data_IF_200665944107
#
_entry.id   IF_200665944107
#
_cell.length_a   1.000
_cell.length_b   1.000
_cell.length_c   1.000
_cell.angle_alpha   90.00
_cell.angle_beta   90.00
_cell.angle_gamma   90.00
#
_symmetry.space_group_name_H-M   'P 1'
#
loop_
_entity.id
_entity.type
_entity.pdbx_description
1 polymer ?
#
# COMPACT_ATOMS: atom_id res chain seq x y z
N UNK A 1 -3.49 10.38 -1.38
CA UNK A 1 -4.17 10.73 -2.16
C UNK A 1 -5.36 9.98 -2.20
N UNK A 2 -5.03 8.57 -2.16
CA UNK A 2 -5.73 7.35 -2.15
C UNK A 2 -6.69 7.35 -1.11
N UNK A 3 -6.28 7.29 -0.30
CA UNK A 3 -7.08 7.74 1.37
C UNK A 3 -8.12 8.76 1.18
N UNK A 4 -7.66 9.92 0.66
CA UNK A 4 -8.58 11.29 0.42
C UNK A 4 -9.51 11.04 -0.31
N UNK A 5 -9.34 10.08 -2.28
CA UNK A 5 -10.24 10.16 -2.89
C UNK A 5 -11.17 9.38 -2.03
N UNK A 6 -11.06 8.67 -1.28
CA UNK A 6 -11.84 7.12 -0.79
C UNK A 6 -12.99 7.92 0.10
N UNK A 7 -12.34 9.46 1.03
CA UNK A 7 -13.15 10.62 1.39
C UNK A 7 -14.00 11.20 0.81
N UNK A 8 -13.97 11.12 -0.59
CA UNK A 8 -15.07 12.11 -1.34
C UNK A 8 -15.36 11.22 -2.32
N UNK A 9 -15.48 9.63 -1.99
CA UNK A 9 -16.26 8.47 -2.80
C UNK A 9 -15.95 8.81 -4.31
N UNK A 10 -14.45 8.66 -4.56
CA UNK A 10 -13.58 8.39 -5.75
C UNK A 10 -12.79 7.27 -5.66
N UNK A 11 -13.08 6.47 -6.78
CA UNK A 11 -12.09 5.04 -6.60
C UNK A 11 -11.11 4.98 -6.85
N UNK A 12 -9.45 4.91 -6.84
CA UNK A 12 -8.47 4.69 -7.10
C UNK A 12 -8.03 3.35 -7.36
N UNK A 13 -6.58 3.27 -8.16
CA UNK A 13 -6.22 2.51 -8.68
C UNK A 13 -4.24 2.77 -8.95
N UNK A 14 -3.74 2.46 -7.87
CA UNK A 14 -1.99 2.29 -8.47
C UNK A 14 -1.62 1.20 -9.93
N UNK A 15 -1.61 2.18 -10.86
CA UNK A 15 -1.39 1.67 -12.06
C UNK A 15 -0.17 1.69 -12.80
N UNK A 16 0.62 0.65 -12.34
CA UNK A 16 2.26 0.47 -12.61
C UNK A 16 2.64 0.04 -13.68
N UNK A 17 1.76 -0.24 -14.75
CA UNK A 17 2.06 -0.13 -15.83
C UNK A 17 1.79 0.47 -16.85
N UNK A 18 1.23 2.30 -16.56
CA UNK A 18 1.34 3.13 -17.17
C UNK A 18 1.71 3.37 -17.79
N UNK A 19 2.00 3.83 -19.24
CA UNK A 19 3.35 4.58 -19.77
C UNK A 19 2.55 6.31 -20.02
N UNK A 20 3.79 6.89 -19.86
CA UNK A 20 3.45 8.45 -20.15
C UNK A 20 4.83 8.80 -20.79
N UNK A 21 4.55 9.79 -21.86
CA UNK A 21 5.69 10.51 -23.00
C UNK A 21 6.41 11.30 -21.87
N UNK A 22 5.98 11.87 -21.30
CA UNK A 22 7.08 12.73 -20.23
C UNK A 22 7.48 12.09 -18.94
N UNK A 23 8.91 11.30 -18.76
CA UNK A 23 9.12 10.93 -17.73
C UNK A 23 9.29 11.86 -16.44
N UNK A 24 9.72 13.39 -17.07
CA UNK A 24 10.20 14.80 -16.05
C UNK A 24 8.93 15.65 -16.32
N UNK A 25 8.50 16.26 -15.59
CA UNK A 25 7.43 17.83 -15.36
C UNK A 25 8.21 18.46 -14.61
N UNK A 26 8.62 19.70 -14.40
CA UNK A 26 8.68 20.40 -13.73
C UNK A 26 10.55 20.64 -12.47
N UNK A 27 11.15 19.36 -13.38
CA UNK A 27 12.38 18.51 -12.59
C UNK A 27 12.05 17.60 -11.86
N UNK A 28 10.72 17.09 -11.66
CA UNK A 28 10.20 15.69 -11.14
C UNK A 28 9.89 14.65 -12.21
N UNK A 29 10.75 13.87 -11.43
CA UNK A 29 10.51 12.07 -12.14
C UNK A 29 9.03 11.61 -12.09
N UNK A 30 8.27 10.72 -12.78
CA UNK A 30 7.70 10.47 -13.28
C UNK A 30 7.97 9.14 -12.19
N UNK A 31 7.19 8.91 -11.15
CA UNK A 31 7.18 7.82 -9.97
C UNK A 31 6.01 6.17 -10.43
N UNK A 32 4.49 6.88 -10.77
CA UNK A 32 3.53 5.92 -10.98
C UNK A 32 2.35 6.83 -11.48
N UNK A 33 1.17 5.97 -12.11
CA UNK A 33 0.19 6.66 -12.47
C UNK A 33 -0.65 5.77 -11.26
N UNK A 34 -2.11 6.84 -11.07
CA UNK A 34 -3.30 6.52 -10.11
C UNK A 34 -3.99 7.24 -10.94
N UNK A 35 -5.22 5.77 -11.43
CA UNK A 35 -6.09 5.94 -12.22
C UNK A 35 -6.95 6.50 -11.15
N UNK A 36 -8.10 6.93 -11.81
CA UNK A 36 -9.03 7.74 -10.78
C UNK A 36 -10.50 7.95 -11.25
N UNK A 37 -11.89 7.64 -10.65
CA UNK A 37 -12.71 8.07 -10.63
C UNK A 37 -14.25 8.12 -9.88
N UNK A 38 -15.42 8.92 -10.51
CA UNK A 38 -16.36 9.11 -9.23
C UNK A 38 -16.90 7.72 -9.32
N UNK A 39 -16.80 7.11 -7.33
CA UNK A 39 -17.63 6.31 -7.40
C UNK A 39 -18.91 6.42 -6.46
N UNK A 40 -19.82 5.42 -6.26
CA UNK A 40 -20.68 5.83 -5.06
C UNK A 40 -20.04 5.04 -3.81
N UNK A 41 -21.28 5.24 -2.79
CA UNK A 41 -20.05 4.98 -1.23
C UNK A 41 -20.54 3.63 -1.40
N UNK A 42 -21.57 2.93 -2.00
CA UNK A 42 -22.00 1.46 -2.06
C UNK A 42 -20.94 0.81 -3.00
N UNK A 43 -20.09 1.15 -3.60
CA UNK A 43 -19.03 0.56 -5.06
C UNK A 43 -17.85 0.26 -3.60
N UNK A 44 -17.98 0.80 -2.55
CA UNK A 44 -16.54 0.54 -1.51
C UNK A 44 -17.23 -0.47 -1.28
N UNK A 45 -15.77 -1.23 -0.71
CA UNK A 45 -15.63 -2.35 -0.67
C UNK A 45 -16.80 -2.43 1.50
N UNK A 46 -17.83 -2.75 1.35
CA UNK A 46 -18.48 -2.99 2.81
C UNK A 46 -17.83 -4.04 3.83
N UNK A 47 -17.78 -5.55 3.04
CA UNK A 47 -17.24 -6.52 3.96
C UNK A 47 -15.57 -6.17 3.81
N UNK A 48 -15.03 -6.39 4.46
CA UNK A 48 -13.31 -6.08 4.61
C UNK A 48 -12.87 -7.59 4.29
N UNK A 49 -13.42 -8.51 5.04
CA UNK A 49 -13.52 -9.53 5.17
C UNK A 49 -12.91 -10.49 3.82
N UNK A 50 -13.75 -9.93 2.59
CA UNK A 50 -13.44 -10.45 1.04
C UNK A 50 -11.94 -9.36 0.64
N UNK A 51 -11.44 -8.59 1.21
CA UNK A 51 -10.00 -8.31 1.32
C UNK A 51 -9.13 -9.52 1.22
N UNK A 52 -8.09 -10.15 0.27
CA UNK A 52 -7.34 -11.07 0.49
C UNK A 52 -5.81 -10.00 0.92
N UNK A 53 -5.81 -10.17 2.42
CA UNK A 53 -4.90 -10.10 3.17
C UNK A 53 -4.00 -11.11 4.16
N UNK A 54 -2.91 -10.74 4.28
CA UNK A 54 -1.87 -11.77 4.97
C UNK A 54 -2.93 -11.45 6.88
N UNK A 55 -2.51 -12.95 7.47
CA UNK A 55 -2.80 -12.61 8.80
C UNK A 55 -2.22 -11.53 9.78
N UNK A 56 -2.55 -10.64 10.52
CA UNK A 56 -2.04 -9.96 11.43
C UNK A 56 -0.71 -10.54 12.22
N UNK A 57 -0.68 -11.75 12.48
CA UNK A 57 -0.03 -12.42 13.29
C UNK A 57 1.59 -12.62 12.42
N UNK A 58 1.27 -12.66 10.92
CA UNK A 58 2.20 -13.01 9.98
C UNK A 58 3.05 -11.42 9.93
N UNK A 59 2.18 -10.21 10.02
CA UNK A 59 2.87 -9.53 9.15
C UNK A 59 3.90 -8.52 10.59
N UNK A 60 3.03 -8.42 11.96
CA UNK A 60 2.94 -7.60 13.04
C UNK A 60 3.82 -8.54 14.14
N UNK A 61 4.96 -8.66 15.05
CA UNK A 61 4.93 -8.83 15.95
C UNK A 61 5.45 -7.97 17.03
N UNK A 62 5.30 -8.27 18.20
CA UNK A 62 5.57 -7.23 19.45
C UNK A 62 4.13 -6.76 19.42
N UNK A 63 3.94 -5.95 20.84
CA UNK A 63 2.81 -5.04 21.33
C UNK A 63 2.82 -3.83 20.46
N UNK A 64 1.23 -3.17 20.07
CA UNK A 64 0.97 -2.03 19.75
C UNK A 64 -0.13 -2.10 19.82
N UNK A 65 -1.24 -0.76 19.59
CA UNK A 65 -2.47 -0.79 19.57
C UNK A 65 -2.96 -1.32 18.42
N UNK A 66 -3.83 -2.57 18.75
CA UNK A 66 -4.79 -4.12 17.87
C UNK A 66 -4.98 -3.25 16.99
N UNK A 67 -6.47 -1.60 16.87
CA UNK A 67 -6.92 -1.46 15.87
C UNK A 67 -6.12 -0.75 15.06
N UNK A 68 -4.88 0.02 14.94
CA UNK A 68 -3.80 0.52 14.19
C UNK A 68 -2.98 -0.87 13.31
N UNK A 69 -2.58 -1.71 13.81
CA UNK A 69 -2.13 -2.71 13.50
C UNK A 69 -2.66 -3.88 12.73
N UNK A 70 -4.41 -3.78 12.58
CA UNK A 70 -5.29 -4.92 12.21
C UNK A 70 -5.59 -3.42 11.19
N UNK A 71 -5.64 -2.39 10.80
CA UNK A 71 -6.13 -1.53 9.91
C UNK A 71 -5.04 -1.55 8.87
N UNK A 72 -3.77 -1.17 9.07
CA UNK A 72 -2.58 -0.92 8.46
C UNK A 72 -2.36 -1.80 7.62
N UNK A 73 -2.73 -3.07 7.98
CA UNK A 73 -2.64 -4.15 6.97
C UNK A 73 -3.20 -4.11 5.76
N UNK A 74 -4.42 -2.90 5.42
CA UNK A 74 -5.24 -3.29 4.35
C UNK A 74 -4.57 -2.20 3.32
N UNK A 75 -3.45 -1.59 3.88
CA UNK A 75 -2.90 -0.91 2.84
C UNK A 75 -2.49 -1.56 1.07
N UNK A 76 -3.00 -0.72 0.00
CA UNK A 76 -2.88 -1.40 -1.21
C UNK A 76 -1.13 -1.55 -1.26
N UNK A 77 -0.49 -2.96 -2.28
CA UNK A 77 0.31 -2.76 -2.84
C UNK A 77 0.47 -3.29 -4.22
N UNK A 78 1.53 -3.57 -4.76
CA UNK A 78 1.47 -4.06 -6.13
C UNK A 78 1.36 -5.46 -6.22
N UNK A 79 0.85 -6.03 -7.13
CA UNK A 79 0.20 -7.39 -7.42
C UNK A 79 0.04 -7.88 -6.35
N UNK A 80 -0.49 -6.97 -4.82
CA UNK A 80 -1.15 -7.73 -3.45
C UNK A 80 -0.13 -8.46 -3.01
N UNK A 81 0.99 -8.01 -3.24
CA UNK A 81 2.85 -8.74 -2.59
C UNK A 81 2.46 -8.74 -0.85
N UNK A 82 2.35 -7.55 -0.43
CA UNK A 82 1.98 -7.28 1.09
C UNK A 82 3.69 -7.44 1.53
N UNK A 83 4.65 -6.22 1.15
CA UNK A 83 6.33 -6.51 1.05
C UNK A 83 6.50 -6.31 2.79
N UNK A 84 5.73 -5.75 3.89
CA UNK A 84 6.06 -5.24 4.74
C UNK A 84 5.92 -6.32 5.81
N UNK A 85 6.49 -6.12 6.78
CA UNK A 85 7.21 -7.03 8.13
C UNK A 85 7.43 -5.64 9.04
N UNK A 86 7.04 -5.76 10.09
CA UNK A 86 6.46 -4.92 11.34
C UNK A 86 7.03 -5.52 12.88
N UNK A 87 8.29 -4.85 13.51
CA UNK A 87 8.66 -5.36 14.98
C UNK A 87 8.37 -4.02 15.71
N UNK A 88 7.23 -4.28 16.85
CA UNK A 88 7.02 -3.20 17.58
C UNK A 88 7.41 -3.72 18.93
N UNK A 89 9.07 -2.71 19.63
CA UNK A 89 9.64 -2.83 20.91
C UNK A 89 9.96 -1.80 21.39
N UNK A 90 10.23 -1.62 22.83
CA UNK A 90 10.94 -0.34 23.18
C UNK A 90 10.19 0.99 22.76
N UNK A 91 9.23 0.94 22.38
CA UNK A 91 8.51 2.60 21.99
C UNK A 91 9.43 3.10 20.85
N UNK A 92 9.44 1.87 19.69
CA UNK A 92 10.00 1.93 18.40
C UNK A 92 9.21 1.02 17.78
N UNK A 93 8.84 1.63 16.29
CA UNK A 93 8.10 1.11 15.22
C UNK A 93 9.17 0.51 13.83
N UNK A 94 9.47 -0.95 14.04
CA UNK A 94 10.41 -0.93 12.46
C UNK A 94 9.24 -1.38 11.72
N UNK A 95 9.84 -1.39 10.66
CA UNK A 95 8.89 -1.75 9.62
C UNK A 95 9.79 -1.52 8.28
N UNK A 96 10.22 -3.64 7.85
CA UNK A 96 11.04 -3.79 7.07
C UNK A 96 10.26 -4.40 5.66
N UNK A 97 11.42 -4.35 4.85
CA UNK A 97 10.63 -4.25 3.36
C UNK A 97 11.11 -6.27 3.37
N UNK A 98 10.37 -7.35 3.24
CA UNK A 98 10.07 -8.52 2.70
C UNK A 98 10.50 -8.60 1.13
N UNK A 99 11.98 -9.28 0.84
CA UNK A 99 12.30 -9.15 -0.41
C UNK A 99 12.50 -10.57 -1.25
N UNK A 100 11.92 -11.73 -0.66
CA UNK A 100 11.64 -12.50 -1.35
C UNK A 100 10.13 -13.33 -1.15
N UNK A 101 9.72 -11.84 -2.39
CA UNK A 101 8.11 -12.63 -2.63
C UNK A 101 8.17 -12.88 -3.88
N UNK A 102 7.08 -14.25 -4.25
CA UNK A 102 6.03 -14.30 -5.20
C UNK A 102 5.71 -13.44 -6.25
N UNK A 103 5.95 -12.98 -6.74
CA UNK A 103 5.27 -11.43 -7.37
C UNK A 103 5.09 -12.15 -9.25
N UNK A 104 4.18 -11.51 -9.84
CA UNK A 104 4.24 -11.41 -11.59
C UNK A 104 5.02 -10.13 -11.92
N UNK A 105 5.34 -9.54 -11.16
CA UNK A 105 6.18 -8.25 -11.44
C UNK A 105 8.00 -8.64 -12.00
N UNK A 106 8.44 -8.58 -12.75
CA UNK A 106 9.92 -8.55 -13.08
C UNK A 106 11.08 -8.37 -11.82
N UNK A 107 11.79 -9.27 -11.59
CA UNK A 107 12.61 -9.78 -10.61
C UNK A 107 13.21 -8.01 -10.50
N UNK A 108 13.58 -7.47 -11.24
CA UNK A 108 14.52 -6.05 -11.71
C UNK A 108 13.86 -5.31 -11.45
N UNK A 109 12.09 -5.05 -11.06
CA UNK A 109 11.45 -3.90 -11.49
C UNK A 109 10.61 -3.95 -9.91
N UNK A 110 10.70 -5.26 -8.83
CA UNK A 110 10.25 -5.21 -7.61
C UNK A 110 10.88 -4.50 -6.32
N UNK A 111 11.86 -4.23 -6.75
CA UNK A 111 12.28 -3.63 -5.28
C UNK A 111 11.83 -2.29 -5.47
N UNK A 112 11.58 -1.73 -6.98
CA UNK A 112 11.20 -0.31 -6.99
C UNK A 112 10.03 -0.06 -6.75
N UNK A 113 9.11 -1.16 -6.95
CA UNK A 113 7.70 -1.14 -6.89
C UNK A 113 7.24 -1.67 -5.18
N UNK A 114 7.87 -2.29 -4.77
CA UNK A 114 8.06 -2.42 -3.33
C UNK A 114 8.20 -1.09 -2.64
N UNK A 115 9.23 -0.53 -3.03
CA UNK A 115 9.78 0.57 -2.07
C UNK A 115 8.61 1.54 -2.25
N UNK A 116 7.83 1.87 -3.39
CA UNK A 116 6.45 2.81 -3.17
C UNK A 116 5.55 2.06 -2.46
N UNK A 117 5.42 0.44 -2.69
CA UNK A 117 4.20 -0.17 -1.07
C UNK A 117 4.32 0.03 -0.01
N UNK A 118 5.88 0.04 0.33
CA UNK A 118 6.26 0.68 1.93
C UNK A 118 6.24 2.21 2.17
N UNK A 119 6.18 2.81 1.41
CA UNK A 119 5.60 4.25 1.32
C UNK A 119 4.14 4.53 1.75
N UNK A 120 3.53 3.52 0.72
CA UNK A 120 2.19 3.58 1.10
C UNK A 120 1.76 2.86 2.03
N UNK A 121 2.03 2.19 2.83
CA UNK A 121 1.91 1.36 4.22
C UNK A 121 2.57 2.42 5.54
N UNK A 122 3.57 3.26 5.33
CA UNK A 122 4.07 3.75 6.50
C UNK A 122 3.20 5.28 6.43
N UNK A 123 2.54 5.53 5.36
CA UNK A 123 1.29 6.39 5.35
C UNK A 123 0.24 6.54 5.58
N UNK A 124 -0.53 4.75 5.67
CA UNK A 124 -1.47 4.41 6.57
C UNK A 124 -1.22 4.11 7.51
N UNK A 125 0.09 3.61 8.39
CA UNK A 125 0.71 3.79 9.33
C UNK A 125 0.64 4.93 10.28
N UNK A 126 1.15 6.05 9.92
CA UNK A 126 0.45 7.49 10.14
C UNK A 126 -0.65 8.17 10.57
N UNK A 127 -1.55 7.68 8.99
CA UNK A 127 -2.90 8.51 9.26
C UNK A 127 -3.72 7.95 10.60
N UNK A 128 -3.73 6.50 9.96
CA UNK A 128 -4.70 5.45 11.01
C UNK A 128 -4.71 5.78 12.79
#
# INVERSE_FOLDING_TARGET
MDLFFASLDIGACWYALAKTEELQHDGLDYVIMIAFGKSRPEDFRKNISKCNRKDLKTIWHGEFNHTVADTVRYAPSACNTQPWRVVSDNNCIKVYRHTLIKSFIPKNKLPYYNSIDMGIFLCFLEIV
#
